data_IF_682339677278
#
_entry.id   IF_682339677278
#
_cell.length_a   1.000
_cell.length_b   1.000
_cell.length_c   1.000
_cell.angle_alpha   90.00
_cell.angle_beta   90.00
_cell.angle_gamma   90.00
#
_symmetry.space_group_name_H-M   'P 1'
#
loop_
_entity.id
_entity.type
_entity.pdbx_description
1 polymer ?
#
# COMPACT_ATOMS: atom_id res chain seq x y z
N UNK A 1 -46.51 -13.28 15.99
CA UNK A 1 -44.80 -13.63 16.05
C UNK A 1 -44.73 -13.38 14.84
N UNK A 2 -44.98 -12.30 14.04
CA UNK A 2 -44.44 -12.20 12.66
C UNK A 2 -43.53 -10.73 12.22
N UNK A 3 -43.93 -9.64 13.06
CA UNK A 3 -43.33 -8.64 12.55
C UNK A 3 -41.54 -7.94 13.36
N UNK A 4 -41.40 -9.23 14.00
CA UNK A 4 -39.83 -9.36 14.69
C UNK A 4 -38.75 -9.31 13.69
N UNK A 5 -39.10 -10.48 12.68
CA UNK A 5 -38.20 -11.03 12.47
C UNK A 5 -37.16 -10.41 10.90
N UNK A 6 -38.51 -9.36 10.71
CA UNK A 6 -37.92 -8.04 9.04
C UNK A 6 -37.11 -7.46 9.42
N UNK A 7 -36.55 -7.21 10.63
CA UNK A 7 -36.07 -5.69 11.01
C UNK A 7 -34.28 -6.09 11.18
N UNK A 8 -34.43 -7.51 11.54
CA UNK A 8 -32.91 -8.10 11.61
C UNK A 8 -32.17 -7.72 10.46
N UNK A 9 -32.99 -8.53 9.13
CA UNK A 9 -31.80 -8.03 7.82
C UNK A 9 -31.84 -6.95 7.11
N UNK A 10 -32.42 -6.17 7.12
CA UNK A 10 -32.32 -4.84 7.00
C UNK A 10 -30.75 -4.34 7.40
N UNK A 11 -30.57 -4.89 8.43
CA UNK A 11 -29.23 -3.87 9.26
C UNK A 11 -27.85 -4.61 8.82
N UNK A 12 -27.97 -5.88 8.50
CA UNK A 12 -27.08 -7.24 7.51
C UNK A 12 -26.42 -6.57 6.45
N UNK A 13 -27.46 -6.22 5.29
CA UNK A 13 -26.86 -5.73 4.06
C UNK A 13 -26.25 -4.24 3.90
N UNK A 14 -26.78 -3.08 5.22
CA UNK A 14 -25.99 -1.69 5.10
C UNK A 14 -24.70 -1.92 5.83
N UNK A 15 -23.94 -2.94 6.40
CA UNK A 15 -22.72 -3.13 6.91
C UNK A 15 -21.73 -4.09 5.93
N UNK A 16 -22.29 -4.84 5.48
CA UNK A 16 -21.75 -5.17 4.16
C UNK A 16 -21.61 -4.61 2.86
N UNK A 17 -22.07 -3.72 2.58
CA UNK A 17 -21.96 -2.80 1.52
C UNK A 17 -20.65 -2.06 1.62
N UNK A 18 -20.31 -1.38 2.77
CA UNK A 18 -19.24 -0.43 2.96
C UNK A 18 -18.00 -1.51 2.68
N UNK A 19 -17.30 -2.57 3.07
CA UNK A 19 -16.27 -2.81 2.77
C UNK A 19 -16.34 -3.54 0.86
N UNK A 20 -17.14 -3.56 0.19
CA UNK A 20 -17.56 -4.06 -1.18
C UNK A 20 -16.90 -2.43 -1.90
N UNK A 21 -17.08 -1.17 -1.45
CA UNK A 21 -17.47 -0.48 -1.95
C UNK A 21 -15.83 0.21 -2.38
N UNK A 22 -14.99 -0.67 -1.10
CA UNK A 22 -14.01 -0.07 -0.53
C UNK A 22 -12.63 -0.57 -0.89
N UNK A 23 -13.23 -1.79 -2.05
CA UNK A 23 -12.42 -2.68 -3.05
C UNK A 23 -12.36 -1.64 -4.75
N UNK A 24 -13.57 -1.15 -4.79
CA UNK A 24 -14.04 -0.58 -6.07
C UNK A 24 -13.51 0.37 -6.34
N UNK A 25 -12.94 1.34 -5.63
CA UNK A 25 -12.08 2.21 -5.44
C UNK A 25 -11.16 2.36 -6.66
N UNK A 26 -10.64 3.13 -7.73
CA UNK A 26 -9.54 3.14 -8.32
C UNK A 26 -7.78 3.38 -7.35
N UNK A 27 -6.93 2.76 -7.58
CA UNK A 27 -5.66 3.44 -6.76
C UNK A 27 -5.37 4.72 -7.83
N UNK A 28 -4.91 5.63 -6.68
CA UNK A 28 -4.15 7.02 -7.03
C UNK A 28 -2.69 6.80 -7.81
N UNK A 29 -2.62 7.52 -8.65
CA UNK A 29 -1.47 8.45 -8.75
C UNK A 29 -0.47 8.79 -7.36
N UNK A 30 0.58 8.83 -6.99
CA UNK A 30 1.46 9.58 -5.98
C UNK A 30 1.99 10.63 -6.26
N UNK A 31 2.33 11.70 -5.44
CA UNK A 31 3.17 12.76 -5.62
C UNK A 31 4.87 12.70 -5.26
N UNK A 32 5.66 13.54 -6.07
CA UNK A 32 6.78 13.17 -5.26
C UNK A 32 7.13 13.70 -3.61
N UNK A 33 6.15 14.52 -3.17
CA UNK A 33 6.37 15.61 -2.28
C UNK A 33 5.62 14.43 -0.86
N UNK A 34 4.50 13.61 -1.69
CA UNK A 34 3.96 12.42 -0.84
C UNK A 34 4.42 11.29 -0.72
N UNK A 35 5.53 10.35 -1.54
CA UNK A 35 6.28 9.77 -1.60
C UNK A 35 7.77 10.16 -0.60
N UNK A 36 8.22 11.37 -1.06
CA UNK A 36 10.02 11.56 -0.08
C UNK A 36 8.94 11.89 1.45
N UNK A 37 7.63 12.31 1.64
CA UNK A 37 7.75 12.05 2.79
C UNK A 37 7.12 10.86 4.05
N UNK A 38 7.05 10.15 2.68
CA UNK A 38 6.58 8.24 3.27
C UNK A 38 8.05 7.81 3.57
N UNK A 39 9.11 8.07 2.52
CA UNK A 39 10.36 7.28 2.39
C UNK A 39 11.29 7.92 3.80
N UNK A 40 11.05 9.57 4.40
CA UNK A 40 11.76 10.17 5.32
C UNK A 40 10.83 9.27 6.78
N UNK A 41 9.74 8.86 6.90
CA UNK A 41 8.62 8.47 7.90
C UNK A 41 9.07 7.04 7.86
N UNK A 42 8.94 6.36 6.79
CA UNK A 42 9.15 5.10 6.75
C UNK A 42 10.98 5.25 7.15
N UNK A 43 11.74 5.29 7.42
CA UNK A 43 13.00 5.35 7.27
C UNK A 43 13.56 4.37 6.65
N UNK A 44 13.46 4.88 5.16
CA UNK A 44 13.86 3.70 4.29
C UNK A 44 15.66 4.35 4.37
N UNK A 45 16.61 3.28 4.10
CA UNK A 45 17.73 3.29 4.05
C UNK A 45 18.09 4.29 2.95
N UNK A 46 19.24 5.49 3.39
CA UNK A 46 20.47 6.28 2.05
C UNK A 46 20.48 5.55 0.98
N UNK A 47 20.53 3.95 0.74
CA UNK A 47 21.50 3.36 -0.23
C UNK A 47 20.21 2.71 -0.66
N UNK A 48 18.82 2.40 -0.44
CA UNK A 48 17.58 2.08 -1.08
C UNK A 48 17.23 3.10 -2.28
N UNK A 49 17.32 2.12 -3.59
CA UNK A 49 16.27 3.04 -4.55
C UNK A 49 14.70 3.47 -4.08
N UNK A 50 14.40 4.33 -4.39
CA UNK A 50 13.28 4.88 -4.53
C UNK A 50 13.38 6.07 -5.82
N UNK A 51 11.56 5.87 -6.18
CA UNK A 51 10.93 7.17 -7.34
C UNK A 51 9.61 7.07 -7.37
N UNK A 52 9.34 8.47 -8.25
CA UNK A 52 7.64 8.07 -8.79
C UNK A 52 7.88 7.97 -10.43
N UNK A 53 7.49 7.36 -10.85
CA UNK A 53 7.17 7.31 -12.40
C UNK A 53 6.14 8.29 -13.12
N UNK A 54 5.74 8.79 -14.48
CA UNK A 54 5.29 10.05 -15.04
C UNK A 54 3.83 9.42 -14.91
N UNK A 55 3.45 8.50 -14.28
CA UNK A 55 2.15 7.94 -14.32
C UNK A 55 1.46 7.97 -12.96
N UNK A 56 2.96 8.24 -11.82
CA UNK A 56 2.54 7.93 -10.16
C UNK A 56 3.24 7.05 -9.87
N UNK A 57 3.36 5.57 -10.71
CA UNK A 57 3.71 4.59 -9.96
C UNK A 57 4.68 5.24 -8.27
N UNK A 58 4.32 4.89 -7.39
CA UNK A 58 5.61 4.79 -6.21
C UNK A 58 6.83 3.39 -6.49
N UNK A 59 7.96 3.74 -6.59
CA UNK A 59 8.95 2.64 -7.43
C UNK A 59 10.01 2.82 -6.02
N UNK A 60 10.54 1.58 -4.98
CA UNK A 60 11.08 1.42 -3.98
C UNK A 60 11.56 -0.13 -4.44
N UNK A 61 12.89 0.04 -3.40
CA UNK A 61 13.95 -1.50 -3.74
C UNK A 61 15.32 -1.06 -3.42
N UNK A 62 16.42 -2.21 -3.74
CA UNK A 62 17.33 -2.64 -3.96
C UNK A 62 17.54 -2.10 -5.59
N UNK A 63 18.56 -1.39 -6.24
CA UNK A 63 19.26 -1.50 -7.24
C UNK A 63 20.54 -2.53 -7.73
N UNK A 64 20.99 -2.79 -6.86
CA UNK A 64 22.09 -3.54 -6.61
C UNK A 64 21.77 -4.41 -5.55
N UNK A 65 22.77 -5.73 -6.12
CA UNK A 65 23.22 -6.77 -5.10
C UNK A 65 23.85 -6.34 -3.88
N UNK A 66 24.71 -5.52 -3.47
CA UNK A 66 25.43 -4.83 -3.17
C UNK A 66 24.87 -4.34 -2.18
N UNK A 67 23.50 -3.18 -2.61
CA UNK A 67 22.98 -2.51 -1.74
C UNK A 67 22.34 -3.00 -0.51
N UNK A 68 22.56 -2.60 0.73
CA UNK A 68 22.17 -2.96 2.36
C UNK A 68 20.71 -3.44 1.91
N UNK A 69 20.47 -4.78 2.60
CA UNK A 69 19.09 -5.07 3.04
C UNK A 69 18.40 -4.03 3.36
N UNK A 70 16.94 -3.79 2.67
CA UNK A 70 15.76 -2.59 3.20
C UNK A 70 15.03 -3.33 4.53
N UNK A 71 15.25 -2.69 5.42
CA UNK A 71 15.04 -3.64 7.01
C UNK A 71 13.11 -3.97 6.58
N UNK A 72 13.06 -5.08 7.56
CA UNK A 72 11.32 -5.36 7.20
C UNK A 72 10.60 -4.52 7.35
N UNK A 73 10.69 -3.68 8.73
CA UNK A 73 10.10 -2.58 8.96
C UNK A 73 9.64 -1.60 7.99
N UNK A 74 10.43 -0.88 7.39
CA UNK A 74 10.95 0.22 6.17
C UNK A 74 9.65 0.02 5.16
N UNK A 75 9.67 -1.62 4.70
CA UNK A 75 8.69 -2.06 3.64
C UNK A 75 7.81 -2.03 4.01
N UNK A 76 7.62 -3.04 5.32
CA UNK A 76 5.75 -2.73 6.08
C UNK A 76 5.49 -1.50 6.41
N UNK A 77 6.18 -0.31 6.53
CA UNK A 77 5.55 1.06 6.55
C UNK A 77 4.94 1.74 5.34
N UNK A 78 6.27 1.23 4.11
CA UNK A 78 5.77 1.70 2.66
C UNK A 78 4.67 0.82 2.17
N UNK A 79 4.32 0.02 2.20
CA UNK A 79 3.25 -0.64 1.90
C UNK A 79 1.94 -0.66 2.72
N UNK A 80 2.02 -0.02 3.96
CA UNK A 80 0.86 0.17 5.05
C UNK A 80 0.59 1.55 4.56
N UNK A 81 1.25 2.54 3.93
CA UNK A 81 1.25 3.65 3.36
C UNK A 81 0.56 3.88 2.21
N UNK A 82 1.01 2.70 1.44
CA UNK A 82 0.29 2.56 -0.11
C UNK A 82 -0.74 2.27 -0.55
N UNK A 83 -1.14 1.13 0.60
CA UNK A 83 -2.31 0.37 1.17
C UNK A 83 -3.69 1.45 1.57
N UNK A 84 -2.69 2.30 2.60
CA UNK A 84 -4.02 3.42 3.51
C UNK A 84 -4.31 4.35 2.49
N UNK A 85 -3.26 4.77 1.21
CA UNK A 85 -3.78 5.82 0.40
C UNK A 85 -3.73 5.59 -0.95
N UNK A 86 -4.12 4.38 -1.34
CA UNK A 86 -4.26 3.63 -2.94
C UNK A 86 -3.21 3.95 -3.24
N UNK A 87 -2.36 4.04 -3.46
CA UNK A 87 -1.10 4.39 -3.91
C UNK A 87 -0.71 2.97 -5.01
N UNK A 88 -0.33 3.40 -6.51
CA UNK A 88 -0.02 2.08 -6.89
C UNK A 88 1.36 1.90 -6.67
N UNK A 89 1.83 0.95 -6.50
CA UNK A 89 3.34 0.60 -6.20
C UNK A 89 3.98 -0.10 -6.49
N UNK A 90 5.04 -0.50 -7.01
CA UNK A 90 6.14 -1.72 -7.21
C UNK A 90 7.17 -1.41 -6.44
N UNK A 91 7.42 -3.05 -5.50
CA UNK A 91 9.03 -3.14 -5.52
C UNK A 91 10.07 -4.13 -6.30
N UNK A 92 11.03 -3.02 -6.44
CA UNK A 92 12.29 -3.70 -6.81
C UNK A 92 13.10 -4.12 -6.64
N UNK A 93 13.56 -5.55 -5.90
CA UNK A 93 14.18 -6.23 -5.36
C UNK A 93 15.04 -7.16 -6.31
N UNK A 94 16.18 -6.83 -6.09
CA UNK A 94 17.04 -8.53 -6.31
C UNK A 94 16.41 -9.66 -5.92
N UNK A 95 15.81 -10.29 -6.68
CA UNK A 95 15.46 -12.01 -5.78
C UNK A 95 16.85 -12.48 -5.50
N UNK A 96 17.60 -12.19 -4.95
CA UNK A 96 18.39 -13.01 -4.36
C UNK A 96 17.55 -14.34 -4.01
N UNK A 97 17.15 -15.21 -4.31
CA UNK A 97 15.98 -16.80 -4.56
C UNK A 97 16.10 -16.98 -2.63
N UNK A 98 15.53 -17.10 -2.10
CA UNK A 98 15.18 -18.41 -0.97
C UNK A 98 15.22 -19.50 -1.70
N UNK A 99 16.59 -20.45 -2.29
CA UNK A 99 16.40 -21.43 -1.74
C UNK A 99 17.84 -21.88 -0.73
#
# INVERSE_FOLDING_TARGET
>A
MVVRLLIAIGCVFLLSGCDLMRMLWPSRAATHQEAEAAVKRCHLPAGAYWRITKDGLFVFGRMTLNASPIPKQSTKCLIKWTQGNRIKAAFVGWEADGL
#
